data_IF_616065717630
#
_entry.id   IF_616065717630
#
_cell.length_a   1.000
_cell.length_b   1.000
_cell.length_c   1.000
_cell.angle_alpha   90.00
_cell.angle_beta   90.00
_cell.angle_gamma   90.00
#
_symmetry.space_group_name_H-M   'P 1'
#
loop_
_entity.id
_entity.type
_entity.pdbx_description
1 polymer ?
#
# COMPACT_ATOMS: atom_id res chain seq x y z
N UNK A 1 -9.05 11.21 9.67
CA UNK A 1 -10.31 10.30 9.71
C UNK A 1 -10.82 9.60 8.09
N UNK A 2 -9.43 9.14 8.18
CA UNK A 2 -9.81 8.20 6.30
C UNK A 2 -9.26 6.82 6.27
N UNK A 3 -8.41 6.43 7.46
CA UNK A 3 -8.20 5.07 7.73
C UNK A 3 -9.60 4.18 8.02
N UNK A 4 -10.52 4.21 8.89
CA UNK A 4 -11.58 4.20 9.19
C UNK A 4 -12.74 3.48 8.20
N UNK A 5 -12.39 4.35 7.16
CA UNK A 5 -13.55 4.08 5.99
C UNK A 5 -13.18 3.01 5.33
N UNK A 6 -11.85 2.73 4.83
CA UNK A 6 -11.43 1.77 3.73
C UNK A 6 -11.17 0.12 4.62
N UNK A 7 -11.55 0.00 5.93
CA UNK A 7 -11.38 -0.96 6.76
C UNK A 7 -12.85 -2.01 6.59
N UNK A 8 -13.45 -0.58 7.21
CA UNK A 8 -15.46 -0.95 6.63
C UNK A 8 -15.45 -1.57 5.82
N UNK A 9 -15.03 -1.27 4.56
CA UNK A 9 -15.71 -1.87 3.08
C UNK A 9 -15.00 -3.14 2.56
N UNK A 10 -14.00 -3.54 3.19
CA UNK A 10 -13.02 -5.32 2.59
C UNK A 10 -13.42 -6.04 3.33
N UNK A 11 -14.17 -5.99 4.10
CA UNK A 11 -14.58 -7.38 5.22
C UNK A 11 -13.15 -8.03 5.94
N UNK A 12 -12.43 -7.34 6.06
CA UNK A 12 -10.99 -7.71 6.72
C UNK A 12 -11.19 -7.12 8.35
N UNK A 13 -12.08 -7.82 8.73
CA UNK A 13 -12.50 -8.07 10.49
C UNK A 13 -11.59 -7.54 11.59
N UNK A 14 -10.10 -7.50 10.97
CA UNK A 14 -8.88 -6.96 11.24
C UNK A 14 -8.19 -6.60 10.71
N UNK A 15 -8.13 -5.17 10.66
CA UNK A 15 -7.19 -4.41 9.54
C UNK A 15 -5.72 -4.47 10.57
N UNK A 16 -5.25 -4.96 9.85
CA UNK A 16 -3.37 -4.54 9.77
C UNK A 16 -3.09 -3.70 10.12
N UNK A 17 -2.46 -3.24 11.40
CA UNK A 17 -1.63 -2.42 11.88
C UNK A 17 -0.79 -1.90 10.41
N UNK A 18 -0.52 -0.55 11.08
CA UNK A 18 0.20 0.15 10.18
C UNK A 18 1.83 -0.62 9.85
N UNK A 19 2.37 -1.02 11.09
CA UNK A 19 3.37 -1.35 11.57
C UNK A 19 3.57 -3.38 11.12
N UNK A 20 2.17 -3.59 10.96
CA UNK A 20 2.27 -4.91 10.66
C UNK A 20 2.19 -4.89 9.60
N UNK A 21 1.54 -4.05 8.26
CA UNK A 21 1.29 -3.97 6.72
C UNK A 21 3.01 -3.54 6.58
N UNK A 22 3.63 -2.41 7.12
CA UNK A 22 5.12 -2.23 6.78
C UNK A 22 6.25 -3.95 7.14
N UNK A 23 5.64 -4.35 8.32
CA UNK A 23 6.50 -6.02 8.66
C UNK A 23 6.45 -6.77 6.99
N UNK A 24 5.02 -7.16 6.52
CA UNK A 24 4.75 -7.96 5.60
C UNK A 24 5.16 -7.59 4.38
N UNK A 25 5.14 -6.21 4.13
CA UNK A 25 5.69 -6.08 3.09
C UNK A 25 7.37 -5.73 2.60
N UNK A 26 7.68 -5.66 3.63
CA UNK A 26 9.35 -6.22 3.84
C UNK A 26 9.54 -7.76 2.97
N UNK A 27 8.92 -8.46 4.28
CA UNK A 27 9.05 -10.20 3.65
C UNK A 27 8.47 -10.38 2.65
N UNK A 28 7.17 -9.85 2.12
CA UNK A 28 6.77 -9.90 0.42
C UNK A 28 7.80 -9.32 -0.34
N UNK A 29 7.97 -8.17 0.06
CA UNK A 29 9.29 -8.05 -1.07
C UNK A 29 10.67 -9.07 -1.53
N UNK A 30 11.22 -9.10 0.07
CA UNK A 30 12.18 -10.12 -0.23
C UNK A 30 12.37 -11.44 -0.56
N UNK A 31 10.91 -11.73 -0.22
CA UNK A 31 10.58 -13.13 -1.05
C UNK A 31 10.73 -13.16 -2.38
N UNK A 32 10.40 -11.61 -3.08
CA UNK A 32 10.30 -11.65 -4.58
C UNK A 32 11.91 -11.00 -5.09
N UNK A 33 13.03 -11.17 -4.60
CA UNK A 33 14.36 -10.85 -4.25
C UNK A 33 14.55 -9.34 -4.42
N UNK A 34 13.54 -8.31 -4.18
CA UNK A 34 13.41 -6.98 -4.25
C UNK A 34 13.93 -6.36 -2.47
N UNK A 35 14.61 -5.78 -2.69
CA UNK A 35 15.09 -4.53 -1.25
C UNK A 35 13.83 -3.49 -0.99
N UNK A 36 13.43 -3.62 0.45
CA UNK A 36 12.45 -2.88 0.47
C UNK A 36 13.01 -1.69 1.15
N UNK A 37 13.26 -0.38 0.94
CA UNK A 37 13.87 0.96 1.36
C UNK A 37 12.64 1.95 1.99
N UNK A 38 12.41 2.41 2.79
CA UNK A 38 11.38 3.20 3.27
C UNK A 38 12.32 4.63 4.01
N UNK A 39 12.15 5.90 3.83
CA UNK A 39 13.03 6.86 3.68
C UNK A 39 12.26 7.81 4.23
N UNK A 40 12.17 8.81 5.77
CA UNK A 40 11.50 9.62 5.67
C UNK A 40 11.64 10.90 4.78
N UNK A 41 10.23 12.19 4.18
CA UNK A 41 10.43 13.08 3.40
C UNK A 41 9.90 13.90 3.53
N UNK A 42 10.06 15.18 3.29
CA UNK A 42 9.14 16.47 3.47
C UNK A 42 7.80 15.70 3.30
N UNK A 43 7.09 14.97 2.40
CA UNK A 43 5.89 14.93 2.98
C UNK A 43 5.61 13.23 3.30
N UNK A 44 5.91 13.09 4.24
CA UNK A 44 5.50 11.91 4.99
C UNK A 44 7.02 10.49 4.89
N UNK A 45 6.88 9.48 4.44
CA UNK A 45 7.41 8.48 4.01
C UNK A 45 7.20 8.12 2.52
N UNK A 46 8.55 7.73 2.38
CA UNK A 46 8.66 7.57 0.64
C UNK A 46 9.24 6.37 0.95
N UNK A 47 8.67 4.78 -0.09
CA UNK A 47 9.37 3.80 -0.66
C UNK A 47 9.67 3.82 -2.19
N UNK A 48 11.11 2.55 -2.15
CA UNK A 48 11.16 2.33 -3.25
C UNK A 48 10.62 1.89 -4.15
N UNK A 49 9.09 1.46 -3.81
CA UNK A 49 8.06 0.28 -4.35
C UNK A 49 7.10 1.25 -5.24
N UNK A 50 6.86 1.14 -6.92
CA UNK A 50 6.03 1.37 -7.37
C UNK A 50 5.01 0.45 -7.56
N UNK A 51 3.82 0.96 -8.21
CA UNK A 51 2.48 0.06 -8.65
C UNK A 51 2.99 -0.25 -9.99
N UNK A 52 3.12 -1.76 -10.04
CA UNK A 52 3.11 -1.66 -11.75
C UNK A 52 1.36 -1.77 -12.39
N UNK A 53 1.63 -0.53 -13.17
CA UNK A 53 0.01 0.31 -13.93
C UNK A 53 -0.84 -1.23 -15.08
N UNK A 54 -0.12 -2.14 -15.37
CA UNK A 54 0.23 -3.47 -16.33
C UNK A 54 -0.87 -4.29 -15.39
N UNK A 55 -0.49 -4.69 -14.42
CA UNK A 55 -0.88 -5.26 -13.15
C UNK A 55 -2.02 -4.66 -12.34
N UNK A 56 -2.08 -3.15 -12.00
CA UNK A 56 -3.24 -2.87 -10.97
C UNK A 56 -4.38 -2.46 -11.83
N UNK A 57 -4.34 -2.41 -12.67
CA UNK A 57 -5.75 -2.30 -13.66
C UNK A 57 -6.79 -3.09 -13.42
N UNK A 58 -6.73 -4.33 -12.56
CA UNK A 58 -7.10 -5.15 -12.39
C UNK A 58 -8.43 -4.92 -11.08
N UNK A 59 -7.54 -4.73 -10.41
CA UNK A 59 -8.18 -4.29 -8.83
C UNK A 59 -7.93 -2.63 -8.28
N UNK A 60 -7.30 -2.06 -8.84
CA UNK A 60 -6.48 -0.26 -8.71
C UNK A 60 -8.00 0.26 -9.53
N UNK A 61 -9.37 1.25 -8.72
CA UNK A 61 -9.61 1.82 -9.36
C UNK A 61 -9.10 2.73 -10.18
N UNK A 62 -9.90 3.07 -11.29
CA UNK A 62 -9.29 4.34 -12.01
C UNK A 62 -9.61 6.08 -11.40
N UNK A 63 -8.39 6.86 -10.62
CA UNK A 63 -8.72 7.80 -10.14
C UNK A 63 -9.91 8.77 -11.29
N UNK A 64 -10.90 9.03 -10.61
CA UNK A 64 -11.92 9.96 -11.26
C UNK A 64 -11.26 11.03 -11.74
N UNK A 65 -11.21 10.64 -13.07
CA UNK A 65 -10.72 12.14 -13.70
C UNK A 65 -11.31 13.30 -13.00
N UNK A 66 -10.99 14.93 -12.83
CA UNK A 66 -11.37 15.40 -12.43
C UNK A 66 -12.14 16.50 -13.37
N UNK A 67 -13.59 16.14 -13.38
CA UNK A 67 -14.45 17.28 -14.25
C UNK A 67 -13.83 18.75 -13.89
#
# INVERSE_FOLDING_TARGET
MWTYQYIRNTGLNNPLSLTQFGTSLNYAMKENGKDYMRKRANKGMRTNVELNINTSQDWLPKAEEPN
#
